data_IF_498033348917
#
_entry.id   IF_498033348917
#
_cell.length_a   1.000
_cell.length_b   1.000
_cell.length_c   1.000
_cell.angle_alpha   90.00
_cell.angle_beta   90.00
_cell.angle_gamma   90.00
#
_symmetry.space_group_name_H-M   'P 1'
#
loop_
_entity.id
_entity.type
_entity.pdbx_description
1 polymer ?
#
# COMPACT_ATOMS: atom_id res chain seq x y z
N UNK A 1 3.40 -4.74 6.24
CA UNK A 1 4.93 -4.84 5.08
C UNK A 1 5.92 -3.39 5.41
N UNK A 2 5.60 -2.74 4.59
CA UNK A 2 6.79 -1.65 4.68
C UNK A 2 7.10 -1.65 6.32
N UNK A 3 6.52 -0.77 7.85
CA UNK A 3 6.83 -1.02 8.95
C UNK A 3 7.65 -2.16 9.24
N UNK A 4 7.38 -3.74 8.92
CA UNK A 4 8.07 -5.18 9.82
C UNK A 4 9.26 -4.57 8.74
N UNK A 5 9.14 -4.22 7.10
CA UNK A 5 10.51 -4.53 6.28
C UNK A 5 11.83 -3.39 6.71
N UNK A 6 11.03 -2.22 7.56
CA UNK A 6 12.30 -0.63 7.93
C UNK A 6 12.51 -0.95 9.09
N UNK A 7 12.45 -2.25 10.17
CA UNK A 7 12.91 -2.36 11.37
C UNK A 7 12.34 -1.46 12.52
N UNK A 8 11.36 -0.26 11.95
CA UNK A 8 11.26 0.64 12.88
C UNK A 8 9.52 0.75 12.82
N UNK A 9 9.07 1.46 13.34
CA UNK A 9 7.83 1.54 13.53
C UNK A 9 7.58 3.25 13.57
N UNK A 10 8.52 3.99 13.74
CA UNK A 10 8.00 5.46 13.22
C UNK A 10 8.07 6.15 12.08
N UNK A 11 6.96 7.03 11.80
CA UNK A 11 6.90 7.34 10.42
C UNK A 11 7.90 7.79 9.94
N UNK A 12 8.69 9.37 10.85
CA UNK A 12 9.79 10.00 10.23
C UNK A 12 11.14 9.09 9.69
N UNK A 13 11.15 8.09 10.64
CA UNK A 13 12.12 7.17 10.20
C UNK A 13 12.09 5.97 9.16
N UNK A 14 10.53 5.36 8.52
CA UNK A 14 10.16 4.83 7.40
C UNK A 14 10.49 6.10 6.15
N UNK A 15 9.68 7.31 6.25
CA UNK A 15 9.69 7.85 5.65
C UNK A 15 11.09 8.48 4.33
N UNK A 16 12.05 8.62 5.63
CA UNK A 16 13.56 8.47 5.28
C UNK A 16 14.50 8.01 4.30
N UNK A 17 13.94 6.61 4.02
CA UNK A 17 13.98 5.47 3.49
C UNK A 17 13.49 5.53 2.11
N UNK A 18 14.46 5.66 1.21
CA UNK A 18 14.35 5.98 -0.27
C UNK A 18 13.08 4.80 -1.16
N UNK A 19 12.39 4.76 -1.93
CA UNK A 19 11.48 4.24 -2.89
C UNK A 19 12.61 2.90 -2.92
N UNK A 20 13.61 2.56 -3.97
CA UNK A 20 14.26 1.74 -3.76
C UNK A 20 14.77 1.22 -3.00
N UNK A 21 15.16 1.54 -1.94
CA UNK A 21 15.61 0.96 -0.29
C UNK A 21 14.57 0.14 -0.07
N UNK A 22 13.53 1.18 0.00
CA UNK A 22 12.02 0.70 0.55
C UNK A 22 11.42 -0.97 0.06
N UNK A 23 11.63 -0.98 -1.41
CA UNK A 23 11.41 -1.78 -2.33
C UNK A 23 12.51 -3.14 -2.13
N UNK A 24 13.55 -3.38 -1.70
CA UNK A 24 14.70 -3.73 -1.37
C UNK A 24 14.17 -4.72 -0.26
N UNK A 25 14.18 -3.84 1.03
CA UNK A 25 14.09 -4.36 1.99
C UNK A 25 12.56 -5.22 2.56
N UNK A 26 11.33 -4.68 1.50
CA UNK A 26 10.12 -5.55 1.36
C UNK A 26 10.53 -7.14 0.68
N UNK A 27 11.21 -6.67 -0.27
CA UNK A 27 11.33 -8.06 -1.09
C UNK A 27 12.51 -8.70 0.09
N UNK A 28 13.16 -8.39 0.66
CA UNK A 28 14.01 -9.35 1.60
C UNK A 28 13.25 -9.89 2.63
N UNK A 29 12.86 -8.81 3.11
CA UNK A 29 11.45 -9.47 4.18
C UNK A 29 10.95 -10.58 3.82
N UNK A 30 10.12 -10.53 2.90
CA UNK A 30 9.28 -11.27 1.97
C UNK A 30 10.43 -12.80 1.64
N UNK A 31 11.39 -12.84 1.35
CA UNK A 31 11.88 -13.77 1.01
C UNK A 31 12.70 -14.69 2.23
N UNK A 32 12.98 -13.67 3.60
CA UNK A 32 13.14 -14.39 4.93
C UNK A 32 11.53 -14.90 5.43
N UNK A 33 10.64 -14.77 4.81
CA UNK A 33 9.34 -14.54 5.67
C UNK A 33 7.91 -15.45 4.39
N UNK A 34 8.21 -16.54 4.20
CA UNK A 34 7.59 -16.98 2.61
C UNK A 34 6.27 -17.32 3.18
N UNK A 35 5.79 -17.20 4.44
CA UNK A 35 4.55 -17.55 5.28
C UNK A 35 3.61 -16.77 4.85
N UNK A 36 4.17 -15.17 5.07
CA UNK A 36 3.53 -14.26 4.64
C UNK A 36 3.03 -13.86 3.03
N UNK A 37 4.15 -14.44 2.00
CA UNK A 37 3.29 -14.52 0.73
C UNK A 37 2.83 -15.44 0.83
N UNK A 38 2.54 -16.65 1.17
CA UNK A 38 1.89 -17.47 0.84
C UNK A 38 0.61 -17.15 1.88
N UNK A 39 0.24 -16.62 2.84
CA UNK A 39 -1.07 -16.11 3.55
C UNK A 39 -1.63 -14.92 2.38
N UNK A 40 -0.92 -13.93 2.41
CA UNK A 40 -1.44 -12.94 0.57
C UNK A 40 -1.79 -13.78 -0.27
N UNK A 41 -1.33 -14.79 -0.86
CA UNK A 41 -2.20 -15.37 -2.18
C UNK A 41 -2.89 -16.74 -1.87
N UNK A 42 -3.13 -17.25 -0.53
CA UNK A 42 -4.40 -17.99 0.13
C UNK A 42 -5.48 -16.94 -0.01
N UNK A 43 -5.30 -15.46 0.69
CA UNK A 43 -6.70 -15.14 0.54
C UNK A 43 -7.09 -14.71 -0.38
N UNK A 44 -6.47 -14.79 -1.83
CA UNK A 44 -7.07 -14.47 -2.79
C UNK A 44 -6.23 -13.06 -3.23
N UNK A 45 -5.08 -12.70 -3.24
CA UNK A 45 -4.88 -11.38 -3.34
C UNK A 45 -3.33 -11.99 -4.19
N UNK A 46 -3.33 -11.21 -5.47
CA UNK A 46 -2.26 -11.46 -6.19
C UNK A 46 -0.98 -10.78 -5.63
N UNK A 47 0.40 -11.33 -5.81
CA UNK A 47 1.79 -9.84 -5.84
C UNK A 47 1.97 -10.03 -7.17
N UNK A 48 2.30 -8.88 -7.58
CA UNK A 48 2.75 -8.31 -9.10
C UNK A 48 3.94 -7.61 -8.82
N UNK A 49 4.82 -7.97 -9.68
CA UNK A 49 6.58 -7.84 -9.52
C UNK A 49 7.00 -7.46 -10.68
N UNK A 50 8.24 -6.14 -10.68
CA UNK A 50 8.79 -6.18 -12.14
C UNK A 50 10.41 -6.56 -11.79
N UNK A 51 10.78 -7.36 -12.71
CA UNK A 51 12.14 -8.18 -12.05
C UNK A 51 13.04 -8.08 -13.80
N UNK A 52 13.98 -7.51 -14.11
CA UNK A 52 14.67 -7.22 -15.16
C UNK A 52 13.44 -6.82 -16.31
N UNK A 53 13.08 -5.91 -16.15
CA UNK A 53 12.15 -5.35 -17.46
C UNK A 53 10.82 -6.25 -17.39
N UNK A 54 10.15 -7.63 -16.95
CA UNK A 54 9.45 -8.32 -17.20
C UNK A 54 8.63 -8.49 -15.34
N UNK A 55 7.18 -8.20 -15.94
CA UNK A 55 6.33 -8.46 -15.00
C UNK A 55 5.92 -9.82 -14.54
N UNK A 56 5.75 -10.02 -13.44
CA UNK A 56 5.60 -11.30 -12.92
C UNK A 56 4.66 -11.20 -11.78
N UNK A 57 3.52 -11.94 -11.76
CA UNK A 57 2.22 -12.47 -10.65
C UNK A 57 2.76 -13.70 -9.80
N UNK A 58 2.96 -13.65 -8.85
CA UNK A 58 2.60 -14.70 -8.02
C UNK A 58 1.63 -14.52 -7.20
N UNK A 59 0.59 -15.79 -7.61
CA UNK A 59 -1.26 -16.04 -7.53
C UNK A 59 -1.27 -17.33 -6.61
N UNK A 60 -2.50 -17.20 -5.58
CA UNK A 60 -2.57 -19.13 -5.71
C UNK A 60 -3.87 -19.31 -6.44
N UNK A 61 -4.39 -20.43 -6.53
CA UNK A 61 -5.24 -21.30 -7.43
C UNK A 61 -6.40 -20.38 -7.32
N UNK A 62 -6.88 -19.72 -6.26
CA UNK A 62 -8.21 -18.85 -5.88
C UNK A 62 -7.49 -17.08 -6.10
N UNK A 63 -8.43 -16.23 -7.19
CA UNK A 63 -8.14 -14.78 -7.14
C UNK A 63 -9.61 -14.38 -6.40
N UNK A 64 -9.37 -13.22 -6.05
CA UNK A 64 -10.44 -12.82 -4.92
C UNK A 64 -10.54 -10.99 -5.40
N UNK A 65 -9.71 -10.90 -5.95
CA UNK A 65 -9.55 -9.48 -6.52
C UNK A 65 -8.45 -9.79 -8.16
N UNK A 66 -9.19 -8.90 -9.37
CA UNK A 66 -10.37 -8.65 -8.79
C UNK A 66 -12.27 -9.68 -8.90
N UNK A 67 -12.98 -8.77 -8.28
CA UNK A 67 -14.30 -9.90 -8.10
C UNK A 67 -14.47 -10.62 -9.52
N UNK A 68 -15.11 -11.44 -9.63
CA UNK A 68 -15.61 -12.09 -10.63
C UNK A 68 -16.66 -11.65 -11.04
N UNK A 69 -16.47 -10.86 -12.27
CA UNK A 69 -17.93 -10.41 -12.74
C UNK A 69 -18.80 -11.39 -13.70
N UNK A 70 -20.31 -11.40 -13.37
CA UNK A 70 -21.00 -12.39 -13.59
C UNK A 70 -20.94 -13.22 -14.59
N UNK A 71 -20.29 -14.43 -15.00
CA UNK A 71 -20.11 -14.92 -16.20
C UNK A 71 -18.88 -15.31 -17.06
N UNK A 72 -17.90 -14.70 -16.11
CA UNK A 72 -16.26 -14.49 -16.99
C UNK A 72 -15.60 -15.11 -15.60
N UNK A 73 -14.81 -16.44 -16.06
CA UNK A 73 -13.98 -16.58 -15.08
C UNK A 73 -12.41 -16.89 -15.51
N UNK A 74 -12.44 -16.19 -16.72
CA UNK A 74 -10.91 -15.42 -16.93
C UNK A 74 -10.72 -14.11 -16.77
N UNK A 75 -9.51 -13.50 -16.03
CA UNK A 75 -8.95 -12.51 -15.96
C UNK A 75 -8.50 -11.91 -17.21
N UNK A 76 -8.69 -11.04 -18.00
CA UNK A 76 -7.80 -10.54 -19.20
C UNK A 76 -6.49 -9.66 -18.54
N UNK A 77 -5.30 -10.25 -19.18
CA UNK A 77 -3.72 -9.86 -18.33
C UNK A 77 -3.02 -9.09 -19.38
N UNK A 78 -3.97 -8.28 -19.99
CA UNK A 78 -3.51 -7.17 -20.94
C UNK A 78 -2.64 -6.13 -20.01
N UNK A 79 -2.08 -5.04 -20.58
CA UNK A 79 -1.21 -3.73 -19.66
C UNK A 79 -2.08 -2.93 -18.84
N UNK A 80 -3.33 -2.35 -19.52
CA UNK A 80 -4.34 -1.81 -18.87
C UNK A 80 -4.86 -2.31 -18.37
N UNK A 81 -5.27 -3.78 -18.47
CA UNK A 81 -5.76 -4.46 -17.09
C UNK A 81 -4.95 -4.80 -15.90
N UNK A 82 -4.02 -4.67 -15.92
CA UNK A 82 -2.77 -5.23 -14.91
C UNK A 82 -2.80 -3.62 -13.77
N UNK A 83 -3.20 -2.59 -14.35
CA UNK A 83 -2.67 -1.30 -13.98
C UNK A 83 -4.15 -1.36 -12.96
N UNK A 84 -5.52 -1.61 -13.89
CA UNK A 84 -6.75 -1.44 -13.15
C UNK A 84 -6.79 -2.77 -11.90
N UNK A 85 -6.03 -3.98 -12.17
CA UNK A 85 -5.87 -4.95 -11.16
C UNK A 85 -4.69 -4.39 -10.17
N UNK A 86 -3.81 -3.97 -10.73
CA UNK A 86 -2.91 -3.52 -9.41
C UNK A 86 -3.00 -2.14 -8.29
N UNK A 87 -4.31 -1.51 -9.10
CA UNK A 87 -4.95 -0.21 -8.32
C UNK A 87 -5.87 -0.68 -7.14
N UNK A 88 -6.72 -1.63 -7.70
CA UNK A 88 -8.51 -2.52 -6.99
C UNK A 88 -7.68 -3.24 -5.70
N UNK A 89 -6.22 -3.20 -5.62
CA UNK A 89 -6.06 -3.74 -4.62
C UNK A 89 -5.36 -5.00 -4.47
N UNK A 90 -3.93 -5.46 -5.64
CA UNK A 90 -3.00 -6.20 -5.55
C UNK A 90 -2.16 -5.75 -4.66
N UNK A 91 -1.58 -6.91 -4.19
CA UNK A 91 0.18 -6.41 -3.51
C UNK A 91 1.17 -5.99 -4.89
N UNK A 92 0.77 -4.68 -5.12
CA UNK A 92 2.50 -4.15 -6.35
C UNK A 92 3.88 -4.14 -5.69
N UNK A 93 4.61 -4.78 -5.80
CA UNK A 93 5.75 -4.51 -5.51
C UNK A 93 6.86 -3.70 -6.88
N UNK A 94 6.23 -3.52 -7.38
CA UNK A 94 7.08 -2.09 -8.34
C UNK A 94 7.37 -1.37 -7.72
N UNK A 95 8.27 -0.75 -8.26
CA UNK A 95 9.12 0.57 -7.66
C UNK A 95 8.45 1.70 -8.20
N UNK A 96 7.26 2.02 -8.88
CA UNK A 96 6.73 2.88 -8.75
C UNK A 96 5.56 3.21 -7.82
N UNK A 97 4.87 1.99 -7.05
CA UNK A 97 3.91 1.86 -5.95
C UNK A 97 5.37 2.46 -4.92
N UNK A 98 6.06 1.99 -4.75
CA UNK A 98 7.32 2.00 -3.77
C UNK A 98 7.03 3.58 -3.63
N UNK A 99 7.94 4.25 -4.62
CA UNK A 99 7.48 5.80 -4.76
C UNK A 99 6.26 6.48 -4.37
N UNK A 100 5.14 5.89 -4.34
CA UNK A 100 4.25 6.48 -4.03
C UNK A 100 3.60 6.11 -2.46
N UNK A 101 3.93 5.18 -2.37
CA UNK A 101 4.09 5.05 -0.34
C UNK A 101 5.20 5.72 -0.06
N UNK A 102 6.29 6.27 -0.29
CA UNK A 102 7.16 7.26 -0.08
C UNK A 102 6.94 8.64 0.01
N UNK A 103 6.33 8.91 -1.17
CA UNK A 103 5.18 10.16 -1.09
C UNK A 103 4.27 10.35 0.14
N UNK A 104 3.35 9.07 0.24
CA UNK A 104 2.24 8.81 1.43
C UNK A 104 3.00 8.87 2.84
N UNK A 105 4.26 8.59 2.78
CA UNK A 105 4.79 8.67 4.39
C UNK A 105 5.46 9.96 4.98
N UNK A 106 5.77 10.66 3.94
CA UNK A 106 6.32 12.01 3.66
C UNK A 106 5.17 12.80 3.97
N UNK A 107 4.32 13.12 3.41
CA UNK A 107 2.97 13.76 3.20
C UNK A 107 2.07 13.52 4.38
N UNK A 108 2.20 12.37 5.31
CA UNK A 108 1.90 12.08 6.52
C UNK A 108 2.62 12.79 7.59
N UNK A 109 2.77 14.02 7.53
CA UNK A 109 3.73 15.19 8.61
C UNK A 109 2.49 14.32 9.90
N UNK A 110 3.53 13.79 11.19
CA UNK A 110 3.08 13.95 12.36
C UNK A 110 2.44 15.34 12.76
N UNK A 111 1.05 15.43 13.04
CA UNK A 111 0.14 16.41 13.92
C UNK A 111 1.20 16.67 15.20
N UNK A 112 1.63 17.76 15.13
CA UNK A 112 2.53 18.76 16.21
C UNK A 112 1.07 18.50 17.48
N UNK A 113 0.79 17.94 17.98
CA UNK A 113 -0.98 17.68 18.81
C UNK A 113 -0.77 18.79 19.97
N UNK A 114 0.87 18.47 20.86
CA UNK A 114 1.60 19.34 21.78
C UNK A 114 0.93 20.85 21.59
N UNK A 115 1.87 21.25 20.67
CA UNK A 115 1.67 22.61 19.94
C UNK A 115 0.65 23.40 19.69
N UNK A 116 -0.10 22.72 19.17
CA UNK A 116 -1.46 23.65 18.48
C UNK A 116 -2.81 22.90 19.27
N UNK A 117 -3.05 22.57 19.99
CA UNK A 117 -4.03 22.65 21.27
C UNK A 117 -4.78 21.68 20.21
N UNK A 118 -6.46 21.83 20.08
CA UNK A 118 -7.77 21.08 19.81
C UNK A 118 -8.11 21.68 17.93
N UNK A 119 -7.36 22.97 17.68
CA UNK A 119 -6.81 23.50 16.84
C UNK A 119 -6.08 22.27 15.91
N UNK A 120 -4.97 21.47 16.24
CA UNK A 120 -4.02 20.43 15.42
C UNK A 120 -4.85 19.75 14.85
N UNK A 121 -6.06 19.57 14.87
CA UNK A 121 -6.76 18.17 14.30
C UNK A 121 -7.34 19.42 12.77
N UNK A 122 -5.94 19.70 12.10
CA UNK A 122 -5.88 19.83 10.59
C UNK A 122 -6.11 18.34 9.97
N UNK A 123 -7.21 18.39 9.53
CA UNK A 123 -7.48 16.87 8.98
C UNK A 123 -6.74 16.22 8.04
N UNK A 124 -5.62 16.77 7.34
CA UNK A 124 -4.43 16.58 6.41
C UNK A 124 -2.91 15.88 7.40
N UNK A 125 -3.17 15.76 9.10
CA UNK A 125 -2.03 15.46 9.42
C UNK A 125 -2.51 14.33 10.26
N UNK A 126 -1.50 13.14 10.18
CA UNK A 126 -1.24 12.01 10.51
C UNK A 126 -1.49 12.45 12.40
N UNK A 127 -2.45 11.52 12.75
CA UNK A 127 -2.64 11.84 14.53
C UNK A 127 -1.49 11.43 15.47
N UNK A 128 -0.41 10.43 14.54
CA UNK A 128 0.65 10.07 14.99
C UNK A 128 2.02 10.28 14.95
N UNK A 129 3.21 9.45 15.46
CA UNK A 129 4.57 9.65 15.41
C UNK A 129 4.55 8.35 14.57
N UNK A 130 3.90 6.88 15.24
CA UNK A 130 3.88 5.67 15.05
C UNK A 130 3.18 5.11 13.70
N UNK A 131 3.40 4.24 12.71
CA UNK A 131 3.06 3.70 11.80
C UNK A 131 2.47 2.56 11.93
N UNK A 132 0.92 2.77 12.33
CA UNK A 132 -0.20 1.53 12.96
C UNK A 132 -0.86 1.64 11.59
N UNK A 133 -0.87 0.27 10.63
CA UNK A 133 -1.29 0.28 9.38
C UNK A 133 -2.68 0.65 9.05
N UNK A 134 -3.58 0.66 10.56
CA UNK A 134 -5.11 0.57 10.51
C UNK A 134 -5.56 2.34 10.11
N UNK A 135 -4.77 3.16 11.39
CA UNK A 135 -4.58 4.34 11.23
C UNK A 135 -4.10 5.29 9.84
N UNK A 136 -3.01 4.69 9.54
CA UNK A 136 -2.21 4.96 8.32
C UNK A 136 -3.24 4.66 6.96
N UNK A 137 -4.09 3.77 7.07
CA UNK A 137 -5.02 3.64 6.14
C UNK A 137 -6.29 4.44 6.06
N UNK A 138 -6.77 4.67 7.85
CA UNK A 138 -7.73 5.68 7.46
C UNK A 138 -7.47 7.12 7.17
N UNK A 139 -6.21 7.37 7.30
CA UNK A 139 -5.79 9.10 6.86
C UNK A 139 -5.61 8.98 5.56
N UNK A 140 -4.87 7.90 5.05
CA UNK A 140 -5.15 7.78 3.50
C UNK A 140 -6.64 7.92 2.70
N UNK A 141 -7.51 7.22 3.00
CA UNK A 141 -9.22 7.20 2.86
C UNK A 141 -9.56 8.92 2.75
N UNK A 142 -8.98 9.55 4.11
CA UNK A 142 -9.41 11.01 3.91
C UNK A 142 -8.65 12.19 3.19
N UNK A 143 -7.26 11.30 2.86
CA UNK A 143 -6.47 12.51 2.24
C UNK A 143 -5.68 12.47 0.74
N UNK A 144 -6.87 11.28 0.45
CA UNK A 144 -5.72 10.21 -1.03
C UNK A 144 -7.52 10.28 -1.63
N UNK A 145 -7.69 11.02 -2.90
CA UNK A 145 -8.34 10.28 -3.79
C UNK A 145 -8.49 8.59 -3.79
N UNK A 146 -9.58 8.21 -4.45
CA UNK A 146 -9.02 6.14 -4.77
C UNK A 146 -8.83 6.22 -5.99
N UNK A 147 -9.05 5.34 -6.75
CA UNK A 147 -9.63 5.46 -8.45
C UNK A 147 -10.42 5.45 -8.63
N UNK A 148 -12.03 5.94 -8.03
CA UNK A 148 -12.62 6.69 -8.88
C UNK A 148 -12.78 8.17 -8.60
N UNK A 149 -11.74 8.65 -8.21
CA UNK A 149 -11.66 9.83 -7.83
C UNK A 149 -12.60 10.54 -6.90
N UNK A 150 -12.66 9.74 -5.65
CA UNK A 150 -13.87 9.61 -4.59
C UNK A 150 -12.68 9.97 -3.64
N UNK A 151 -13.14 11.27 -3.13
CA UNK A 151 -12.57 11.23 -1.63
C UNK A 151 -13.05 11.23 -0.64
N UNK A 152 -13.02 10.34 0.46
CA UNK A 152 -13.66 9.99 1.78
C UNK A 152 -14.52 11.30 2.58
N UNK A 153 -15.96 11.75 1.74
CA UNK A 153 -16.08 12.14 2.75
C UNK A 153 -16.92 11.93 3.61
N UNK A 154 -16.52 12.28 5.37
CA UNK A 154 -17.26 12.16 6.37
C UNK A 154 -18.96 12.42 6.10
N UNK A 155 -20.00 11.64 6.47
CA UNK A 155 -20.88 11.64 6.65
C UNK A 155 -21.25 12.22 8.16
N UNK A 156 -20.68 13.07 8.47
CA UNK A 156 -20.95 13.76 9.78
C UNK A 156 -20.78 15.38 9.41
#
# INVERSE_FOLDING_TARGET
>A
LIGQAAGTAKIVEIAAIDAAEMQRRVEDYLAANPAVTSTIVRVGTPILRERGGRLTITRGPRISIPPVVAGRSVADLNAERIEQYAASGWVDLRLSNFERWQQRLTNAKPGDIERFGSAAFDATRYPGETFEPGDFVGWLFVNEADEHDIYGRRLF
#
